data_IF_172114003241
#
_entry.id   IF_172114003241
#
_cell.length_a   1.000
_cell.length_b   1.000
_cell.length_c   1.000
_cell.angle_alpha   90.00
_cell.angle_beta   90.00
_cell.angle_gamma   90.00
#
_symmetry.space_group_name_H-M   'P 1'
#
loop_
_entity.id
_entity.type
_entity.pdbx_description
1 polymer ?
#
# COMPACT_ATOMS: atom_id res chain seq x y z
N UNK A 1 30.14 17.92 12.91
CA UNK A 1 29.26 17.59 11.80
C UNK A 1 27.70 17.12 11.83
N UNK A 2 26.57 18.00 11.96
CA UNK A 2 25.79 17.38 12.47
C UNK A 2 25.08 16.21 11.86
N UNK A 3 24.65 15.40 12.31
CA UNK A 3 24.21 13.83 10.96
C UNK A 3 22.85 14.49 10.77
N UNK A 4 22.93 14.87 9.66
CA UNK A 4 21.11 15.06 9.07
C UNK A 4 20.91 13.22 8.93
N UNK A 5 20.23 12.74 9.91
CA UNK A 5 19.34 11.90 9.72
C UNK A 5 18.09 12.65 8.90
N UNK A 6 18.14 12.58 7.89
CA UNK A 6 17.04 13.27 7.33
C UNK A 6 15.94 12.18 8.22
N UNK A 7 15.01 12.47 8.42
CA UNK A 7 13.74 11.62 8.85
C UNK A 7 13.17 10.85 7.87
N UNK A 8 13.06 9.62 7.49
CA UNK A 8 12.87 9.02 6.55
C UNK A 8 11.94 8.89 6.60
N UNK A 9 11.18 8.63 7.92
CA UNK A 9 9.64 8.42 8.48
C UNK A 9 9.26 9.88 9.55
N UNK A 10 8.11 10.31 8.89
CA UNK A 10 7.24 11.60 10.04
C UNK A 10 6.09 11.19 9.91
N UNK A 11 5.59 11.70 11.35
CA UNK A 11 4.02 11.82 11.46
C UNK A 11 3.28 12.88 11.37
N UNK A 12 2.28 13.35 10.63
CA UNK A 12 1.55 13.91 10.88
C UNK A 12 -0.19 13.75 10.89
N UNK A 13 -0.39 14.29 11.52
CA UNK A 13 -2.17 14.62 11.09
C UNK A 13 -3.09 12.75 11.13
N UNK A 14 -2.32 11.80 12.00
CA UNK A 14 -2.70 10.29 11.88
C UNK A 14 -2.09 9.72 10.56
N UNK A 15 -1.26 10.53 9.94
CA UNK A 15 -0.95 9.60 8.67
C UNK A 15 1.04 9.52 8.66
N UNK A 16 1.50 8.52 8.53
CA UNK A 16 2.83 8.20 8.46
C UNK A 16 3.59 8.35 7.05
N UNK A 17 3.97 9.63 6.64
CA UNK A 17 5.16 10.10 5.93
C UNK A 17 6.31 9.00 5.45
N UNK A 18 6.59 8.42 4.78
CA UNK A 18 7.88 7.82 4.30
C UNK A 18 8.17 8.33 3.11
N UNK A 19 9.67 8.55 3.35
CA UNK A 19 10.34 9.25 1.70
C UNK A 19 11.19 8.04 1.55
N UNK A 20 10.81 7.66 0.45
CA UNK A 20 11.56 6.29 -0.60
C UNK A 20 12.32 7.02 -1.58
N UNK A 21 13.61 7.36 -1.56
CA UNK A 21 14.19 7.82 -2.85
C UNK A 21 14.45 6.61 -3.83
N UNK A 22 14.93 5.75 -3.87
CA UNK A 22 14.14 4.82 -4.62
C UNK A 22 12.99 4.31 -5.23
N UNK A 23 11.63 5.22 -5.07
CA UNK A 23 10.46 5.47 -5.60
C UNK A 23 10.35 6.98 -6.40
N UNK A 24 11.42 7.54 -7.11
CA UNK A 24 10.76 8.73 -7.84
C UNK A 24 10.95 8.25 -9.17
N UNK A 25 10.25 8.26 -10.15
CA UNK A 25 10.12 7.79 -11.40
C UNK A 25 10.05 9.00 -12.54
N UNK A 26 10.63 8.50 -13.84
CA UNK A 26 10.19 9.59 -14.63
C UNK A 26 9.16 8.75 -15.54
N UNK A 27 7.97 9.89 -15.45
CA UNK A 27 7.20 9.35 -16.48
C UNK A 27 7.12 9.31 -17.83
N UNK A 28 8.00 8.83 -18.51
CA UNK A 28 8.33 8.70 -19.64
C UNK A 28 8.12 7.09 -20.15
N UNK A 29 8.43 6.17 -19.28
CA UNK A 29 8.81 4.46 -19.04
C UNK A 29 8.57 3.77 -18.03
N UNK A 30 8.09 2.56 -18.29
CA UNK A 30 8.51 1.88 -16.99
C UNK A 30 9.51 1.17 -16.35
N UNK A 31 10.19 1.33 -15.28
CA UNK A 31 11.54 0.67 -15.42
C UNK A 31 11.68 -0.30 -14.81
N UNK A 32 10.34 -1.13 -14.30
CA UNK A 32 10.30 -2.30 -13.76
C UNK A 32 10.07 -3.05 -14.94
N UNK A 33 9.56 -3.08 -15.81
CA UNK A 33 9.06 -3.84 -17.31
C UNK A 33 10.20 -3.91 -18.07
N UNK A 34 10.93 -2.90 -18.26
CA UNK A 34 11.80 -3.18 -19.32
C UNK A 34 13.22 -3.84 -19.56
N UNK A 35 13.56 -4.21 -20.66
CA UNK A 35 15.09 -5.39 -21.12
C UNK A 35 16.29 -4.55 -20.64
N UNK A 36 17.04 -4.42 -19.42
CA UNK A 36 18.05 -3.62 -19.68
C UNK A 36 18.43 -3.43 -17.78
N UNK A 37 19.92 -3.46 -18.50
CA UNK A 37 20.97 -3.15 -17.25
C UNK A 37 20.56 -1.99 -16.20
N UNK A 38 19.59 -1.15 -16.11
CA UNK A 38 18.74 0.05 -15.36
C UNK A 38 17.87 -0.89 -14.74
N UNK A 39 17.38 -1.84 -14.70
CA UNK A 39 15.89 -1.98 -14.40
C UNK A 39 15.57 -2.40 -12.66
N UNK A 40 14.71 -1.39 -12.04
CA UNK A 40 14.23 -1.10 -10.70
C UNK A 40 13.74 -2.46 -10.46
N UNK A 41 14.18 -2.54 -8.44
CA UNK A 41 14.27 -3.66 -8.50
C UNK A 41 13.01 -2.93 -7.07
N UNK A 42 11.54 -3.75 -7.22
CA UNK A 42 10.31 -3.52 -5.89
C UNK A 42 11.12 -4.05 -4.38
N UNK A 43 12.19 -4.35 -4.51
CA UNK A 43 12.14 -5.23 -3.32
C UNK A 43 13.20 -4.26 -2.38
N UNK A 44 13.28 -4.03 -3.62
CA UNK A 44 14.57 -1.96 -2.64
C UNK A 44 13.41 -1.31 -2.10
N UNK A 45 12.20 -0.85 -2.73
CA UNK A 45 11.23 0.30 -2.50
C UNK A 45 10.09 -0.47 -1.46
N UNK A 46 10.15 -2.05 -1.42
CA UNK A 46 9.09 -2.42 -0.82
C UNK A 46 9.76 -2.90 0.82
N UNK A 47 11.58 -2.46 1.13
CA UNK A 47 11.97 -3.23 2.36
C UNK A 47 11.95 -1.99 3.24
N UNK A 48 11.81 -0.75 2.60
CA UNK A 48 11.72 0.49 3.55
C UNK A 48 10.55 1.11 4.22
N UNK A 49 9.06 0.59 3.12
CA UNK A 49 7.85 0.38 3.80
C UNK A 49 8.11 -0.39 5.26
N UNK A 50 8.53 -1.84 4.93
CA UNK A 50 8.34 -3.18 5.43
C UNK A 50 8.62 -2.60 6.97
N UNK A 51 10.12 -2.05 6.63
CA UNK A 51 11.19 -1.37 7.92
C UNK A 51 10.01 -0.49 9.21
N UNK A 52 9.17 0.60 8.67
CA UNK A 52 8.67 1.39 8.90
C UNK A 52 7.40 0.83 9.30
N UNK A 53 6.44 -0.29 9.07
CA UNK A 53 5.75 -1.15 9.63
C UNK A 53 6.22 -2.43 10.51
N UNK A 54 7.27 -2.81 10.07
CA UNK A 54 7.76 -3.35 11.53
C UNK A 54 7.87 -2.63 12.72
N UNK A 55 8.77 -1.32 13.26
CA UNK A 55 8.82 -0.70 13.59
C UNK A 55 7.26 -0.06 14.36
N UNK A 56 6.30 0.15 13.65
CA UNK A 56 5.31 0.31 14.32
C UNK A 56 4.09 -0.72 14.65
N UNK A 57 4.13 -1.67 14.33
CA UNK A 57 3.40 -3.15 14.17
C UNK A 57 3.92 -4.52 14.68
N UNK A 58 5.13 -3.94 15.24
CA UNK A 58 6.25 -5.28 15.50
C UNK A 58 5.46 -6.71 16.15
N UNK A 59 4.06 -6.64 16.90
CA UNK A 59 3.89 -7.50 17.44
C UNK A 59 1.78 -7.79 16.39
N UNK A 60 1.48 -6.50 15.91
CA UNK A 60 0.22 -6.36 15.42
C UNK A 60 -0.01 -7.30 14.08
N UNK A 61 -1.20 -8.30 14.46
CA UNK A 61 -1.55 -8.90 13.24
C UNK A 61 -2.43 -7.94 11.90
N UNK A 62 -2.01 -7.58 11.25
CA UNK A 62 -2.16 -6.51 10.20
C UNK A 62 -2.40 -6.93 9.08
N UNK A 63 -3.62 -6.35 8.26
CA UNK A 63 -3.68 -6.43 7.10
C UNK A 63 -3.10 -5.02 6.26
N UNK A 64 -2.46 -5.23 4.97
CA UNK A 64 -2.11 -4.01 4.32
C UNK A 64 -2.17 -3.94 2.95
N UNK A 65 -3.15 -2.78 2.45
CA UNK A 65 -3.55 -2.51 1.42
C UNK A 65 -2.62 -1.34 0.81
N UNK A 66 -2.02 -1.72 -0.27
CA UNK A 66 -1.65 -0.26 -0.87
C UNK A 66 -2.25 -0.06 -1.98
N UNK A 67 -2.19 1.38 -2.39
CA UNK A 67 -3.17 1.85 -3.61
C UNK A 67 -2.62 2.96 -4.56
N UNK A 68 -2.56 3.32 -5.44
CA UNK A 68 -2.02 4.73 -6.04
C UNK A 68 -3.55 5.94 -6.39
N UNK A 69 -2.90 6.64 -5.88
CA UNK A 69 -3.83 7.73 -5.55
C UNK A 69 -4.42 8.29 -6.82
N UNK A 70 -3.80 8.27 -7.84
CA UNK A 70 -4.11 8.39 -9.05
C UNK A 70 -5.20 7.35 -9.91
N UNK A 71 -5.74 6.65 -9.27
CA UNK A 71 -6.73 5.83 -9.39
C UNK A 71 -7.74 6.47 -9.12
N UNK A 72 -7.80 7.39 -8.35
CA UNK A 72 -8.88 8.00 -8.01
C UNK A 72 -9.21 9.94 -8.01
N UNK A 73 -9.25 9.55 -9.71
CA UNK A 73 -8.94 11.01 -10.75
C UNK A 73 -9.63 12.19 -10.29
N UNK A 74 -10.94 12.01 -9.63
CA UNK A 74 -11.96 12.92 -9.10
C UNK A 74 -11.23 13.49 -7.61
N UNK A 75 -10.07 12.82 -7.42
CA UNK A 75 -9.27 13.71 -5.71
C UNK A 75 -7.86 13.86 -6.13
N UNK A 76 -7.68 14.73 -5.19
CA UNK A 76 -6.08 14.86 -5.38
C UNK A 76 -6.24 14.23 -4.17
N UNK A 77 -4.50 13.85 -3.95
CA UNK A 77 -3.92 12.89 -3.09
C UNK A 77 -4.62 12.93 -1.55
N UNK A 78 -4.58 14.29 -1.11
CA UNK A 78 -4.57 15.31 -0.23
C UNK A 78 -6.37 15.15 0.73
N UNK A 79 -7.28 14.83 -0.37
CA UNK A 79 -8.53 15.11 -0.39
C UNK A 79 -9.10 13.49 -0.43
N UNK A 80 -8.09 12.46 -1.20
CA UNK A 80 -8.26 11.47 -1.10
C UNK A 80 -8.15 10.47 0.34
N UNK A 81 -6.78 11.41 1.18
CA UNK A 81 -6.37 10.94 2.40
C UNK A 81 -7.27 11.05 3.35
N UNK A 82 -8.10 12.20 3.16
CA UNK A 82 -9.05 12.67 4.14
C UNK A 82 -10.12 12.02 4.10
N UNK A 83 -10.50 11.72 3.19
CA UNK A 83 -11.93 10.84 3.13
C UNK A 83 -11.45 9.45 3.63
N UNK A 84 -10.61 8.91 3.12
CA UNK A 84 -10.22 7.68 4.17
C UNK A 84 -9.98 7.59 5.51
N UNK A 85 -9.40 8.65 5.88
CA UNK A 85 -9.40 9.20 7.54
C UNK A 85 -11.24 9.45 8.10
N UNK A 86 -11.61 9.96 7.21
CA UNK A 86 -12.71 10.23 7.45
C UNK A 86 -14.06 8.49 7.70
N UNK A 87 -13.72 8.19 6.51
CA UNK A 87 -14.70 6.65 6.10
C UNK A 87 -13.67 5.48 6.72
N UNK A 88 -12.54 5.68 7.61
CA UNK A 88 -11.98 4.67 7.80
C UNK A 88 -11.43 3.13 6.43
N UNK A 89 -11.74 3.66 5.41
CA UNK A 89 -11.06 2.95 4.45
C UNK A 89 -11.43 3.48 2.74
N UNK A 90 -10.82 2.76 2.27
CA UNK A 90 -11.22 2.99 0.39
C UNK A 90 -12.81 3.89 0.06
N UNK A 91 -12.91 4.49 -0.57
CA UNK A 91 -14.17 4.72 -0.94
C UNK A 91 -14.72 3.64 -1.84
N UNK A 92 -15.67 3.36 -1.39
CA UNK A 92 -17.06 2.28 -1.98
C UNK A 92 -16.97 2.29 -3.10
N UNK A 93 -16.80 1.52 -3.89
CA UNK A 93 -17.66 1.56 -5.56
C UNK A 93 -18.81 0.58 -5.41
N UNK A 94 -19.70 1.31 -5.83
CA UNK A 94 -20.80 0.83 -5.80
C UNK A 94 -20.81 -0.18 -7.02
N UNK A 95 -19.89 -1.16 -7.28
CA UNK A 95 -19.87 -1.89 -8.28
C UNK A 95 -20.56 -3.78 -7.95
N UNK A 96 -20.63 -3.66 -6.99
CA UNK A 96 -21.57 -4.90 -6.49
C UNK A 96 -20.76 -6.03 -5.91
N UNK A 97 -18.96 -5.66 -5.77
CA UNK A 97 -18.23 -6.83 -5.61
C UNK A 97 -18.21 -7.40 -3.73
N UNK A 98 -18.03 -8.23 -4.50
CA UNK A 98 -17.83 -9.33 -2.75
C UNK A 98 -16.85 -9.21 -1.96
N UNK A 99 -16.27 -8.15 -2.53
CA UNK A 99 -14.98 -8.25 -1.36
C UNK A 99 -14.78 -6.63 -1.06
N UNK A 100 -14.16 -5.85 -0.33
CA UNK A 100 -13.94 -4.45 0.13
C UNK A 100 -12.53 -3.93 -0.68
N UNK A 101 -11.83 -4.77 -0.50
CA UNK A 101 -10.52 -4.11 -0.96
C UNK A 101 -9.20 -5.87 -1.19
N UNK A 102 -8.46 -5.38 -1.51
CA UNK A 102 -7.20 -6.52 -1.74
C UNK A 102 -6.24 -6.29 -0.95
N UNK A 103 -5.54 -7.10 -0.13
CA UNK A 103 -4.57 -6.63 0.99
C UNK A 103 -3.87 -7.75 1.29
N UNK A 104 -2.35 -7.75 2.13
CA UNK A 104 -1.58 -8.85 2.29
C UNK A 104 -1.69 -9.05 3.83
N UNK A 105 -1.46 -9.77 4.30
CA UNK A 105 -1.43 -10.12 5.69
C UNK A 105 -0.48 -9.56 6.05
N UNK A 106 0.65 -9.20 6.12
CA UNK A 106 1.59 -9.12 7.22
C UNK A 106 2.29 -9.56 8.38
N UNK A 107 3.57 -10.16 8.13
CA UNK A 107 4.09 -11.01 9.15
C UNK A 107 5.38 -10.42 9.10
N UNK A 108 5.61 -9.95 10.26
CA UNK A 108 7.37 -9.45 10.34
C UNK A 108 8.23 -10.56 10.57
N UNK A 109 7.90 -11.55 10.91
CA UNK A 109 9.03 -13.02 10.85
C UNK A 109 9.36 -14.00 9.52
N UNK A 110 8.13 -13.71 8.63
CA UNK A 110 8.38 -14.44 7.71
C UNK A 110 8.31 -14.05 6.28
N UNK A 111 9.79 -14.44 5.74
CA UNK A 111 9.94 -13.43 4.58
C UNK A 111 9.30 -13.52 3.04
N UNK A 112 7.87 -14.44 3.40
CA UNK A 112 6.81 -14.43 1.95
C UNK A 112 5.92 -13.11 2.12
N UNK A 113 5.87 -12.39 3.55
CA UNK A 113 4.90 -11.86 3.77
C UNK A 113 5.70 -10.06 3.86
N UNK A 114 6.15 -9.63 2.98
CA UNK A 114 6.66 -8.49 2.46
C UNK A 114 5.46 -7.22 1.66
N UNK A 115 5.61 -6.28 1.95
CA UNK A 115 4.53 -5.58 0.67
C UNK A 115 4.75 -5.61 -0.76
N UNK A 116 6.34 -6.25 -0.82
CA UNK A 116 6.90 -7.01 -2.07
C UNK A 116 5.62 -6.96 -3.07
N UNK A 117 4.88 -8.15 -3.00
CA UNK A 117 3.34 -8.38 -3.67
C UNK A 117 2.84 -7.13 -4.54
N UNK A 118 2.75 -6.10 -3.59
CA UNK A 118 1.73 -5.20 -4.29
C UNK A 118 2.56 -4.21 -5.16
N UNK A 119 3.69 -4.38 -5.50
CA UNK A 119 4.89 -3.85 -6.03
C UNK A 119 5.07 -4.13 -7.44
N UNK A 120 4.42 -5.55 -7.38
CA UNK A 120 4.93 -6.56 -8.65
C UNK A 120 3.52 -6.29 -9.19
N UNK A 121 2.17 -6.78 -8.35
CA UNK A 121 1.02 -6.50 -9.05
C UNK A 121 0.78 -4.94 -9.93
N UNK A 122 1.16 -3.82 -9.30
CA UNK A 122 1.23 -2.59 -9.99
C UNK A 122 2.13 -2.18 -11.21
N UNK A 123 3.52 -2.95 -10.96
CA UNK A 123 4.53 -2.57 -11.90
C UNK A 123 4.82 -3.59 -12.98
N UNK A 124 4.43 -5.05 -12.80
CA UNK A 124 5.15 -5.85 -13.19
C UNK A 124 3.96 -6.72 -14.30
N UNK A 125 2.23 -6.37 -13.34
CA UNK A 125 1.15 -7.60 -13.47
C UNK A 125 0.29 -6.66 -14.68
N UNK A 126 -0.11 -7.39 -15.51
CA UNK A 126 -1.31 -6.63 -16.64
C UNK A 126 -2.54 -6.80 -15.66
N UNK A 127 -3.47 -5.92 -15.34
CA UNK A 127 -3.76 -4.69 -16.86
C UNK A 127 -2.53 -3.41 -16.07
N UNK A 128 -2.25 -3.28 -14.49
CA UNK A 128 -1.88 -2.08 -14.04
C UNK A 128 0.00 -1.72 -14.65
N UNK A 129 0.22 -2.80 -15.06
CA UNK A 129 1.61 -1.92 -15.17
C UNK A 129 1.51 -1.90 -17.09
N UNK A 130 0.45 -2.32 -18.06
CA UNK A 130 0.41 -1.65 -19.54
C UNK A 130 -0.15 -0.22 -18.64
N UNK A 131 -1.66 0.02 -18.57
CA UNK A 131 -2.10 0.98 -18.32
C UNK A 131 -1.26 2.04 -17.85
N UNK A 132 -0.72 1.90 -16.57
CA UNK A 132 -0.33 3.00 -15.46
C UNK A 132 1.20 2.43 -15.05
N UNK A 133 1.92 2.36 -15.91
CA UNK A 133 3.49 1.78 -15.35
C UNK A 133 4.20 2.66 -14.40
N UNK A 134 3.65 3.55 -14.07
CA UNK A 134 5.04 5.30 -13.53
C UNK A 134 3.91 5.68 -12.48
N UNK A 135 3.13 4.76 -12.28
CA UNK A 135 1.72 5.50 -11.15
C UNK A 135 2.17 4.79 -10.02
N UNK A 136 3.05 5.98 -8.92
CA UNK A 136 3.25 4.63 -8.07
C UNK A 136 2.03 4.33 -7.09
N UNK A 137 2.62 3.37 -6.14
CA UNK A 137 1.66 2.84 -5.25
C UNK A 137 2.14 3.75 -3.84
N UNK A 138 1.21 4.38 -3.44
CA UNK A 138 1.54 6.17 -2.71
C UNK A 138 0.97 5.84 -1.32
N UNK A 139 -0.27 5.31 -1.47
CA UNK A 139 -1.22 5.43 -0.05
C UNK A 139 -1.17 3.81 0.20
N UNK A 140 -0.50 3.68 1.60
CA UNK A 140 -1.12 2.23 1.97
C UNK A 140 -1.92 2.49 3.58
N UNK A 141 -3.08 1.74 3.12
CA UNK A 141 -4.14 1.61 4.58
C UNK A 141 -3.43 0.29 5.34
N UNK A 142 -3.62 0.22 6.65
CA UNK A 142 -2.86 -0.98 7.49
C UNK A 142 -4.54 -0.61 8.55
N UNK A 143 -5.18 -2.37 8.27
CA UNK A 143 -6.35 -2.36 9.06
C UNK A 143 -5.61 -3.29 10.15
N UNK A 144 -6.91 -4.17 10.90
CA UNK A 144 -6.55 -4.76 11.75
C UNK A 144 -7.37 -6.21 11.32
N UNK A 145 -6.25 -7.42 11.34
CA UNK A 145 -6.80 -8.91 10.48
C UNK A 145 -8.15 -9.00 11.07
N UNK A 146 -8.01 -9.07 12.26
CA UNK A 146 -9.63 -9.63 12.86
C UNK A 146 -10.65 -9.14 12.51
N UNK A 147 -10.93 -8.06 12.06
CA UNK A 147 -12.13 -7.13 11.43
C UNK A 147 -12.55 -7.61 9.96
N UNK A 148 -11.58 -8.30 9.24
CA UNK A 148 -11.40 -8.76 8.10
C UNK A 148 -11.91 -10.24 8.06
N UNK A 149 -12.32 -10.87 6.84
CA UNK A 149 -12.33 -11.81 6.34
C UNK A 149 -11.77 -12.49 5.30
N UNK A 150 -11.20 -13.33 4.67
CA UNK A 150 -10.47 -13.68 3.80
C UNK A 150 -11.63 -14.15 2.95
N UNK A 151 -12.22 -13.52 1.83
CA UNK A 151 -13.30 -14.03 0.79
C UNK A 151 -12.82 -14.93 -0.28
N UNK A 152 -11.83 -14.72 -0.84
CA UNK A 152 -11.46 -15.11 -1.95
C UNK A 152 -9.64 -15.05 -2.28
N UNK A 153 -8.77 -15.33 -3.33
CA UNK A 153 -7.32 -15.05 -3.65
C UNK A 153 -7.50 -13.52 -4.22
N UNK A 154 -6.43 -13.01 -4.54
CA UNK A 154 -6.22 -11.97 -5.40
C UNK A 154 -5.60 -12.45 -6.55
N UNK A 155 -4.92 -11.68 -7.21
CA UNK A 155 -4.53 -11.74 -8.59
C UNK A 155 -2.93 -12.04 -8.65
N UNK A 156 -2.16 -11.81 -7.43
CA UNK A 156 -1.17 -12.12 -7.31
C UNK A 156 -0.67 -13.09 -6.40
N UNK A 157 0.18 -13.65 -6.04
CA UNK A 157 -0.03 -14.68 -4.41
C UNK A 157 0.62 -13.75 -3.29
N UNK A 158 -0.19 -14.00 -2.49
CA UNK A 158 0.38 -13.14 -1.15
C UNK A 158 -1.01 -11.71 -1.10
N UNK A 159 -1.40 -11.27 -1.92
CA UNK A 159 -2.55 -10.62 -1.92
C UNK A 159 -4.12 -11.24 -2.32
N UNK A 160 -5.30 -11.48 -1.29
CA UNK A 160 -6.15 -11.85 -1.10
C UNK A 160 -6.83 -10.62 -0.89
N UNK A 161 -8.22 -11.17 -1.40
CA UNK A 161 -9.47 -9.87 -1.00
C UNK A 161 -10.54 -10.38 0.24
N UNK A 162 -10.44 -9.32 0.88
CA UNK A 162 -10.85 -9.09 1.96
C UNK A 162 -12.47 -8.93 2.08
N UNK A 163 -12.94 -8.76 3.22
CA UNK A 163 -14.36 -8.47 3.61
C UNK A 163 -14.43 -8.15 5.05
N UNK A 164 -14.99 -6.60 5.53
CA UNK A 164 -15.48 -6.35 6.70
C UNK A 164 -16.21 -7.40 7.20
N UNK A 165 -16.25 -7.94 8.29
CA UNK A 165 -17.12 -9.11 9.55
C UNK A 165 -18.19 -7.74 9.37
N UNK A 166 -19.66 -8.11 10.13
CA UNK A 166 -20.66 -7.69 10.27
C UNK A 166 -20.83 -7.07 11.69
N UNK A 167 -19.71 -7.83 12.67
CA UNK A 167 -19.16 -7.25 13.81
C UNK A 167 -18.32 -6.31 14.07
N UNK A 168 -18.05 -5.55 13.07
CA UNK A 168 -17.11 -4.85 12.92
C UNK A 168 -17.38 -2.85 12.41
N UNK A 169 -17.01 -2.44 12.78
CA UNK A 169 -16.84 -0.86 12.29
C UNK A 169 -15.51 -0.43 11.26
N UNK A 170 -15.87 0.15 10.12
CA UNK A 170 -14.51 0.16 9.32
C UNK A 170 -13.78 1.18 9.46
N UNK A 171 -14.00 2.13 9.92
CA UNK A 171 -13.25 3.33 10.95
C UNK A 171 -12.38 2.96 11.84
N UNK A 172 -13.21 2.35 12.96
CA UNK A 172 -12.45 1.68 14.01
C UNK A 172 -11.26 0.21 13.53
N UNK A 173 -11.55 0.33 12.41
CA UNK A 173 -10.42 -1.50 12.07
C UNK A 173 -8.96 -0.58 11.31
N UNK A 174 -9.58 0.49 10.63
CA UNK A 174 -8.43 1.29 9.88
C UNK A 174 -7.43 1.64 11.13
N UNK A 175 -6.45 0.87 11.12
CA UNK A 175 -5.21 1.54 12.09
C UNK A 175 -4.28 2.46 11.85
N UNK A 176 -4.07 2.83 10.87
CA UNK A 176 -2.91 3.74 10.49
C UNK A 176 -3.12 3.69 9.05
N UNK A 177 -2.39 5.09 8.28
CA UNK A 177 -2.49 4.94 7.38
C UNK A 177 -0.93 5.68 7.18
N UNK A 178 -0.26 5.18 6.10
CA UNK A 178 1.06 5.70 5.50
C UNK A 178 1.18 6.24 4.01
N UNK A 179 1.94 6.81 3.91
CA UNK A 179 1.97 7.75 2.40
C UNK A 179 3.74 8.01 1.89
N UNK A 180 4.02 7.32 0.76
CA UNK A 180 5.20 7.29 0.78
C UNK A 180 5.05 8.49 -0.12
N UNK A 181 6.18 9.34 -0.04
CA UNK A 181 7.08 10.31 -1.15
C UNK A 181 6.04 11.16 -1.56
#
# INVERSE_FOLDING_TARGET
MPRDNEQFVRFHDGVTYISIPEYRFDSSRNPFVEMGVNRERPYGIARYLDIALLHQFMHGDILICGVRSTDFELLNRKDLIQQIQESGGLPINDLGLDYDFEALEFSPFVASFSTLPFFDLYHKSSPHAEKRPHHPVDIWLIFDVKAYEQVSKGQVAGVNRYRLRPDYDRHSSLLSLAVIN
#
